data_IF_075624753027
#
_entry.id   IF_075624753027
#
_cell.length_a   1.000
_cell.length_b   1.000
_cell.length_c   1.000
_cell.angle_alpha   90.00
_cell.angle_beta   90.00
_cell.angle_gamma   90.00
#
_symmetry.space_group_name_H-M   'P 1'
#
loop_
_entity.id
_entity.type
_entity.pdbx_description
1 polymer ?
#
# COMPACT_ATOMS: atom_id res chain seq x y z
N UNK A 1 11.23 -22.43 44.62
CA UNK A 1 10.50 -22.86 43.79
C UNK A 1 11.25 -23.69 42.62
N UNK A 2 11.29 -24.33 42.27
CA UNK A 2 12.06 -25.80 41.55
C UNK A 2 11.56 -25.48 40.01
N UNK A 3 12.68 -26.27 39.78
CA UNK A 3 12.32 -25.84 37.91
C UNK A 3 12.31 -26.91 37.52
N UNK A 4 11.73 -27.75 37.19
CA UNK A 4 12.11 -28.93 36.17
C UNK A 4 12.49 -28.94 34.55
N UNK A 5 13.52 -30.04 34.64
CA UNK A 5 14.08 -30.24 33.46
C UNK A 5 13.25 -30.41 31.95
N UNK A 6 13.52 -29.90 31.51
CA UNK A 6 12.98 -30.42 29.64
C UNK A 6 13.39 -32.11 29.12
N UNK A 7 12.02 -32.37 29.36
CA UNK A 7 12.32 -33.90 29.01
C UNK A 7 11.69 -34.15 27.48
N UNK A 8 12.92 -35.00 27.05
CA UNK A 8 12.05 -36.34 25.92
C UNK A 8 11.99 -35.67 24.78
N UNK A 9 12.60 -35.67 23.78
CA UNK A 9 11.75 -35.85 22.21
C UNK A 9 12.36 -37.61 22.33
N UNK A 10 11.25 -37.96 22.63
CA UNK A 10 11.08 -39.71 22.21
C UNK A 10 10.78 -39.45 20.19
N UNK A 11 11.84 -40.18 19.62
CA UNK A 11 12.36 -40.42 18.20
C UNK A 11 10.92 -41.83 18.23
N UNK A 12 9.79 -41.65 17.61
CA UNK A 12 9.03 -43.16 17.37
C UNK A 12 9.91 -43.59 16.20
N UNK A 13 10.29 -45.02 15.60
CA UNK A 13 10.80 -45.59 14.90
C UNK A 13 9.90 -46.24 14.07
N UNK A 14 9.64 -45.53 12.55
CA UNK A 14 8.90 -45.93 11.59
C UNK A 14 9.93 -46.58 11.07
N UNK A 15 9.36 -48.35 10.33
CA UNK A 15 9.87 -48.57 9.44
C UNK A 15 10.38 -48.82 8.33
N UNK A 16 11.64 -48.92 8.35
CA UNK A 16 12.00 -48.81 5.93
C UNK A 16 11.30 -49.85 5.70
N UNK A 17 10.43 -49.81 5.05
CA UNK A 17 10.13 -49.95 3.43
C UNK A 17 11.62 -50.93 2.18
N UNK A 18 11.70 -51.59 2.25
CA UNK A 18 12.67 -51.61 1.21
C UNK A 18 12.09 -51.09 -0.09
N UNK A 19 13.27 -50.23 -0.91
CA UNK A 19 13.12 -50.40 -2.27
C UNK A 19 13.75 -51.61 -3.27
N UNK A 20 13.03 -52.10 -3.61
CA UNK A 20 12.72 -52.96 -5.02
C UNK A 20 12.99 -51.84 -5.83
N UNK A 21 13.81 -52.63 -7.31
CA UNK A 21 14.43 -52.03 -8.14
C UNK A 21 12.88 -51.49 -8.90
N UNK A 22 12.84 -50.43 -9.79
CA UNK A 22 11.97 -50.06 -11.34
C UNK A 22 12.08 -48.45 -11.43
N UNK A 23 13.54 -48.09 -11.75
CA UNK A 23 13.11 -46.77 -12.33
C UNK A 23 12.64 -46.80 -13.89
N UNK A 24 11.62 -45.48 -13.66
CA UNK A 24 10.43 -45.34 -14.99
C UNK A 24 9.28 -44.99 -15.32
N UNK A 25 8.85 -45.43 -14.03
CA UNK A 25 6.89 -45.62 -14.32
C UNK A 25 6.22 -44.23 -13.55
N UNK A 26 6.84 -43.80 -12.51
CA UNK A 26 6.22 -42.90 -11.40
C UNK A 26 6.34 -40.91 -12.16
N UNK A 27 7.19 -40.83 -12.70
CA UNK A 27 7.54 -39.74 -13.82
C UNK A 27 6.41 -39.58 -15.05
N UNK A 28 6.15 -41.48 -15.40
CA UNK A 28 4.79 -41.24 -16.85
C UNK A 28 3.50 -41.13 -16.30
N UNK A 29 2.98 -41.73 -14.84
CA UNK A 29 2.15 -41.27 -14.06
C UNK A 29 1.29 -40.26 -13.91
N UNK A 30 2.49 -39.19 -13.56
CA UNK A 30 2.39 -37.78 -12.87
C UNK A 30 1.85 -37.22 -14.36
N UNK A 31 2.70 -37.78 -15.32
CA UNK A 31 2.36 -36.96 -16.87
C UNK A 31 0.98 -37.63 -17.42
N UNK A 32 0.18 -39.01 -17.20
CA UNK A 32 -0.66 -39.16 -17.45
C UNK A 32 -2.19 -38.66 -16.61
N UNK A 33 -1.66 -38.69 -15.61
CA UNK A 33 -3.02 -37.74 -14.71
C UNK A 33 -3.10 -36.54 -15.51
N UNK A 34 -2.45 -35.94 -16.53
CA UNK A 34 -2.45 -34.03 -16.61
C UNK A 34 -3.51 -34.48 -18.25
N UNK A 35 -3.59 -35.19 -18.94
CA UNK A 35 -3.92 -35.28 -20.50
C UNK A 35 -5.74 -35.91 -20.73
N UNK A 36 -6.48 -35.52 -20.03
CA UNK A 36 -7.36 -35.63 -20.22
C UNK A 36 -8.04 -34.11 -20.77
N UNK A 37 -7.95 -34.15 -22.32
CA UNK A 37 -9.11 -33.43 -22.99
C UNK A 37 -10.39 -33.14 -22.61
N UNK A 38 -10.39 -32.29 -21.29
CA UNK A 38 -11.80 -31.79 -21.32
C UNK A 38 -11.99 -30.60 -22.69
N UNK A 39 -13.11 -31.09 -23.21
CA UNK A 39 -13.49 -30.13 -24.20
C UNK A 39 -13.17 -29.13 -23.84
N UNK A 40 -12.80 -27.68 -24.97
CA UNK A 40 -12.74 -26.34 -25.31
C UNK A 40 -14.48 -26.33 -25.01
N UNK A 41 -14.85 -26.07 -23.98
CA UNK A 41 -15.87 -25.31 -23.90
C UNK A 41 -15.78 -23.68 -24.77
N UNK A 42 -16.32 -23.57 -25.63
CA UNK A 42 -16.45 -22.19 -26.26
C UNK A 42 -17.34 -21.46 -25.16
N UNK A 43 -16.60 -20.97 -23.88
CA UNK A 43 -17.14 -20.75 -22.87
C UNK A 43 -17.00 -18.97 -23.09
N UNK A 44 -18.14 -18.10 -22.97
CA UNK A 44 -17.34 -16.68 -23.41
C UNK A 44 -16.75 -15.97 -23.59
N UNK A 45 -16.56 -14.61 -24.38
CA UNK A 45 -15.13 -14.25 -24.52
C UNK A 45 -15.68 -12.79 -23.05
N UNK A 46 -14.41 -13.24 -22.17
CA UNK A 46 -14.12 -12.00 -21.66
C UNK A 46 -14.75 -11.28 -20.62
N UNK A 47 -14.90 -11.61 -19.25
CA UNK A 47 -14.94 -10.71 -18.42
C UNK A 47 -13.46 -10.43 -17.62
N UNK A 48 -12.62 -11.46 -18.24
CA UNK A 48 -11.16 -11.46 -17.63
C UNK A 48 -10.61 -10.24 -17.99
N UNK A 49 -10.71 -10.13 -19.91
CA UNK A 49 -10.45 -9.37 -20.77
C UNK A 49 -11.19 -7.96 -20.81
N UNK A 50 -11.96 -7.48 -20.18
CA UNK A 50 -12.84 -6.57 -19.77
C UNK A 50 -12.03 -5.70 -18.55
N UNK A 51 -11.51 -6.50 -17.84
CA UNK A 51 -11.07 -5.94 -16.74
C UNK A 51 -9.80 -5.70 -16.70
N UNK A 52 -8.84 -6.15 -17.46
CA UNK A 52 -7.36 -5.49 -18.16
C UNK A 52 -7.62 -4.20 -18.85
N UNK A 53 -8.66 -4.16 -19.29
CA UNK A 53 -8.91 -2.77 -20.05
C UNK A 53 -9.57 -2.03 -19.38
N UNK A 54 -10.20 -2.35 -18.53
CA UNK A 54 -10.77 -1.19 -16.91
C UNK A 54 -9.58 -0.75 -16.11
N UNK A 55 -8.75 -1.60 -15.98
CA UNK A 55 -7.57 -1.09 -15.18
C UNK A 55 -6.21 -0.40 -15.80
N UNK A 56 -6.76 -0.39 -17.06
CA UNK A 56 -5.67 0.81 -18.02
C UNK A 56 -6.11 1.71 -17.78
N UNK A 57 -7.49 2.11 -18.03
CA UNK A 57 -8.08 3.25 -18.07
C UNK A 57 -8.56 4.18 -17.11
N UNK A 58 -7.96 3.28 -15.99
CA UNK A 58 -7.84 4.36 -14.50
C UNK A 58 -6.41 4.61 -14.09
N UNK A 59 -5.22 4.21 -14.83
CA UNK A 59 -4.14 4.65 -15.01
C UNK A 59 -4.29 6.45 -14.73
N UNK A 60 -4.76 7.42 -15.98
CA UNK A 60 -4.56 8.60 -15.93
C UNK A 60 -5.14 9.19 -14.49
N UNK A 61 -6.13 8.64 -14.13
CA UNK A 61 -6.96 9.16 -13.07
C UNK A 61 -6.10 9.04 -11.71
N UNK A 62 -5.63 7.74 -11.10
CA UNK A 62 -4.10 7.99 -10.23
C UNK A 62 -3.31 8.55 -10.44
N UNK A 63 -2.75 8.60 -11.68
CA UNK A 63 -1.19 9.55 -11.90
C UNK A 63 -1.73 10.94 -11.44
N UNK A 64 -3.29 11.63 -12.10
CA UNK A 64 -3.64 12.97 -11.56
C UNK A 64 -4.04 13.26 -10.02
N UNK A 65 -4.33 12.20 -9.64
CA UNK A 65 -4.85 12.09 -8.06
C UNK A 65 -3.94 12.45 -7.46
N UNK A 66 -2.78 11.51 -7.64
CA UNK A 66 -1.19 12.05 -7.09
C UNK A 66 -0.63 12.89 -7.17
N UNK A 67 -0.62 13.54 -8.28
CA UNK A 67 0.03 15.01 -8.81
C UNK A 67 -1.10 16.43 -7.92
N UNK A 68 -2.24 16.11 -8.12
CA UNK A 68 -2.74 16.82 -7.45
C UNK A 68 -2.74 17.18 -5.58
N UNK A 69 -2.41 15.51 -4.97
CA UNK A 69 -1.87 15.69 -3.84
C UNK A 69 -0.50 16.30 -3.28
N UNK A 70 0.39 15.72 -4.39
CA UNK A 70 1.80 16.26 -4.32
C UNK A 70 1.93 17.91 -3.66
N UNK A 71 1.29 18.24 -5.11
CA UNK A 71 0.69 19.98 -5.45
C UNK A 71 0.56 20.49 -4.18
N UNK A 72 -0.56 19.91 -3.47
CA UNK A 72 -1.11 20.24 -2.37
C UNK A 72 -0.12 20.32 -0.65
N UNK A 73 0.73 19.26 -1.09
CA UNK A 73 1.78 19.34 0.12
C UNK A 73 2.49 20.05 0.00
N UNK A 74 3.32 20.36 -1.52
CA UNK A 74 3.83 21.21 -1.91
C UNK A 74 3.31 23.01 -0.92
N UNK A 75 2.31 23.03 -1.63
CA UNK A 75 2.02 24.36 -1.23
C UNK A 75 1.90 24.94 0.02
N UNK A 76 1.00 23.85 0.72
CA UNK A 76 1.21 23.90 2.17
C UNK A 76 2.71 23.94 2.97
N UNK A 77 4.08 23.19 2.34
CA UNK A 77 5.05 23.20 3.01
C UNK A 77 5.86 24.20 2.75
N UNK A 78 5.27 24.96 1.68
CA UNK A 78 6.16 26.30 1.07
C UNK A 78 5.13 27.17 2.36
N UNK A 79 4.20 27.31 2.63
CA UNK A 79 2.77 28.10 3.38
C UNK A 79 3.77 28.35 5.28
N UNK A 80 3.99 26.83 5.62
CA UNK A 80 4.82 26.92 6.99
C UNK A 80 6.07 27.43 7.14
N UNK A 81 7.04 26.71 5.69
CA UNK A 81 8.31 27.54 5.20
C UNK A 81 7.73 29.21 5.91
N UNK A 82 7.48 29.58 4.88
CA UNK A 82 7.48 31.42 4.74
C UNK A 82 6.90 31.58 6.48
N UNK A 83 5.91 31.18 7.12
CA UNK A 83 5.63 31.15 8.46
C UNK A 83 6.76 31.23 9.13
N UNK A 84 7.38 30.22 9.15
CA UNK A 84 8.87 29.67 9.68
C UNK A 84 9.75 30.91 9.81
N UNK A 85 10.40 31.59 8.28
CA UNK A 85 11.00 32.41 8.28
C UNK A 85 10.42 33.68 9.09
N UNK A 86 8.74 34.01 8.62
CA UNK A 86 8.41 35.11 9.56
C UNK A 86 9.10 35.57 10.86
N UNK A 87 8.90 34.01 11.64
CA UNK A 87 8.80 33.60 12.89
C UNK A 87 10.13 33.98 13.52
N UNK A 88 11.06 33.69 12.52
CA UNK A 88 12.42 34.00 13.03
C UNK A 88 13.19 35.32 12.68
N UNK A 89 12.41 35.78 12.42
CA UNK A 89 12.59 37.80 12.19
C UNK A 89 11.69 38.32 13.23
N UNK A 90 10.90 37.71 14.20
CA UNK A 90 10.28 38.09 15.33
C UNK A 90 8.81 38.31 14.56
N UNK A 91 8.24 38.22 13.58
CA UNK A 91 6.54 38.67 12.69
C UNK A 91 5.94 37.34 12.73
N UNK A 92 4.75 37.41 13.24
CA UNK A 92 3.48 36.44 12.75
C UNK A 92 2.92 36.92 11.51
N UNK A 93 2.49 36.48 10.58
CA UNK A 93 2.26 36.59 9.37
C UNK A 93 0.47 36.59 9.25
N UNK A 94 -0.22 37.48 9.11
CA UNK A 94 -1.59 37.23 9.31
C UNK A 94 -2.11 36.40 8.34
N UNK A 95 -1.96 37.05 7.00
CA UNK A 95 -1.86 37.16 5.66
C UNK A 95 -1.50 35.43 5.67
N UNK A 96 -0.56 35.09 5.91
CA UNK A 96 0.12 33.77 5.98
C UNK A 96 -0.91 32.44 6.77
N UNK A 97 -1.00 32.50 7.55
CA UNK A 97 -2.51 32.70 8.54
C UNK A 97 -3.41 32.16 7.99
N UNK A 98 -3.99 32.91 7.46
CA UNK A 98 -5.62 33.20 6.36
C UNK A 98 -4.92 32.44 5.09
N UNK A 99 -3.89 32.02 4.61
CA UNK A 99 -3.71 31.08 3.37
C UNK A 99 -3.38 29.76 3.60
N UNK A 100 -2.63 29.39 5.02
CA UNK A 100 -2.73 28.15 5.74
C UNK A 100 -4.00 27.69 5.58
N UNK A 101 -5.00 28.96 6.22
CA UNK A 101 -6.30 28.19 6.55
C UNK A 101 -7.09 27.85 5.68
N UNK A 102 -6.98 28.33 4.44
CA UNK A 102 -8.01 28.30 3.06
C UNK A 102 -7.06 27.03 2.64
N UNK A 103 -6.21 26.83 2.20
CA UNK A 103 -5.35 25.53 1.87
C UNK A 103 -6.07 24.19 2.66
N UNK A 104 -5.97 24.47 4.10
CA UNK A 104 -6.67 23.49 5.12
C UNK A 104 -8.47 23.42 4.27
N UNK A 105 -8.56 24.13 4.23
CA UNK A 105 -10.38 24.46 3.93
C UNK A 105 -10.72 23.93 2.48
N UNK A 106 -9.57 23.48 1.51
CA UNK A 106 -10.03 23.43 0.16
C UNK A 106 -9.85 21.55 0.16
N UNK A 107 -10.76 21.29 -0.95
CA UNK A 107 -11.52 19.52 -1.10
C UNK A 107 -9.93 18.97 -1.08
N UNK A 108 -9.50 17.71 -0.27
CA UNK A 108 -8.68 17.04 -0.55
C UNK A 108 -8.84 15.99 -2.20
N UNK A 109 -7.96 15.81 -2.25
CA UNK A 109 -7.49 15.16 -4.00
C UNK A 109 -8.11 13.50 -3.37
N UNK A 110 -8.65 12.72 -3.98
CA UNK A 110 -8.44 11.40 -3.61
C UNK A 110 -7.07 10.65 -4.41
N UNK A 111 -6.48 9.51 -3.65
CA UNK A 111 -5.36 9.05 -3.82
C UNK A 111 -5.77 7.44 -3.66
N UNK A 112 -4.97 7.17 -4.04
CA UNK A 112 -5.05 5.44 -3.95
C UNK A 112 -3.91 4.70 -3.57
N UNK A 113 -2.96 5.64 -3.20
CA UNK A 113 -1.29 5.29 -2.55
C UNK A 113 -1.63 5.94 -1.24
N UNK A 114 -1.66 4.90 -0.30
CA UNK A 114 -1.80 5.22 0.91
C UNK A 114 -0.71 5.58 1.88
N UNK A 115 0.55 5.73 1.04
CA UNK A 115 1.72 6.36 1.69
C UNK A 115 1.93 7.64 1.53
N UNK A 116 1.38 8.28 0.32
CA UNK A 116 0.92 9.72 0.31
C UNK A 116 0.01 10.24 0.92
N UNK A 117 -1.14 9.95 0.87
CA UNK A 117 -2.37 9.72 2.08
C UNK A 117 -1.68 10.03 3.36
N UNK A 118 -0.77 9.02 3.90
CA UNK A 118 -0.20 9.17 5.52
C UNK A 118 0.70 11.01 5.47
N UNK A 119 1.51 10.73 4.83
CA UNK A 119 2.44 12.06 4.37
C UNK A 119 1.49 13.44 4.77
N UNK A 120 0.48 13.44 3.76
CA UNK A 120 -0.47 14.59 3.29
C UNK A 120 -0.98 14.80 5.06
N UNK A 121 -1.60 13.80 5.69
CA UNK A 121 -2.22 13.58 7.05
C UNK A 121 -1.09 14.22 7.77
N UNK A 122 0.41 13.69 7.69
CA UNK A 122 1.24 14.21 8.38
C UNK A 122 1.27 15.97 8.64
N UNK A 123 1.79 16.13 7.33
CA UNK A 123 1.79 17.68 6.83
C UNK A 123 0.34 18.50 7.29
N UNK A 124 -0.81 18.34 6.87
CA UNK A 124 -2.32 18.38 7.31
C UNK A 124 -2.20 19.12 8.39
N UNK A 125 -2.33 17.62 9.81
CA UNK A 125 -1.81 17.88 11.42
C UNK A 125 -0.54 19.04 11.67
N UNK A 126 0.23 19.06 10.85
CA UNK A 126 1.42 20.08 11.66
C UNK A 126 0.58 21.42 11.03
N UNK A 127 -0.07 21.76 10.08
CA UNK A 127 -0.38 22.75 9.48
C UNK A 127 -1.32 23.23 10.52
N UNK A 128 -2.67 22.51 10.77
CA UNK A 128 -3.68 22.72 11.49
C UNK A 128 -3.17 22.99 13.40
N UNK A 129 -2.13 22.21 13.81
CA UNK A 129 -1.50 22.99 15.12
C UNK A 129 -0.70 24.14 14.80
N UNK A 130 0.11 24.35 13.92
CA UNK A 130 0.96 25.69 13.71
C UNK A 130 -0.21 26.87 13.47
N UNK A 131 -1.52 26.54 13.20
CA UNK A 131 -3.04 27.52 12.80
C UNK A 131 -2.85 27.65 14.55
N UNK A 132 -3.48 26.55 15.05
CA UNK A 132 -3.80 26.57 16.31
C UNK A 132 -3.04 27.41 17.29
N UNK A 133 -1.53 27.45 17.16
CA UNK A 133 -1.14 28.06 17.88
C UNK A 133 -0.73 29.48 17.89
N UNK A 134 -0.87 29.95 16.88
CA UNK A 134 -0.28 31.54 16.09
C UNK A 134 -1.88 32.30 15.41
N UNK A 135 -3.18 31.45 15.33
CA UNK A 135 -4.14 31.94 14.80
C UNK A 135 -5.08 32.40 16.20
N UNK A 136 -4.53 32.46 17.54
CA UNK A 136 -5.30 33.09 18.33
C UNK A 136 -4.52 34.01 19.54
#
# INVERSE_FOLDING_TARGET
MKIDPLSGLRAQTVRRKERSSGGGSAFADALKGGAERASHTAGAPGVGALDTLLTLQQAPDALAGRAKARKRGEDLLDELDRLRVGLLMGRVSLAGLKRLQALLGQARPQVDDPRIEQVLDEIETRAAVELAKLGQ
#
